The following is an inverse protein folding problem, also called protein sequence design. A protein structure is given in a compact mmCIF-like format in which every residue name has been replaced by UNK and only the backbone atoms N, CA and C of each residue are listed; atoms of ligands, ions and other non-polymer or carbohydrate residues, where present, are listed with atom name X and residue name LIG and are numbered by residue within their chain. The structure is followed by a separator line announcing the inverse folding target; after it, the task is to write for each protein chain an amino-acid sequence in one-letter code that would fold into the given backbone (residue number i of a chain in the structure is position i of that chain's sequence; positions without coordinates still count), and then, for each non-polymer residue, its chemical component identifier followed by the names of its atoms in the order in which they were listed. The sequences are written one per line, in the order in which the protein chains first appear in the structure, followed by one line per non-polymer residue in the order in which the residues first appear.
data_IF_056363504481
#
_entry.id   IF_056363504481
#
_cell.length_a   1.000
_cell.length_b   1.000
_cell.length_c   1.000
_cell.angle_alpha   90.00
_cell.angle_beta   90.00
_cell.angle_gamma   90.00
#
_symmetry.space_group_name_H-M   'P 1'
#
loop_
_entity.id
_entity.type
_entity.pdbx_description
1 polymer ?
#
# COMPACT_ATOMS: atom_id res chain seq x y z
N UNK A 1 34.85 -5.37 13.69
CA UNK A 1 33.38 -6.13 13.35
C UNK A 1 32.67 -5.57 14.75
N UNK A 2 31.04 -5.17 14.58
CA UNK A 2 30.32 -4.79 15.32
C UNK A 2 29.18 -5.52 15.65
N UNK A 3 28.87 -6.24 17.08
CA UNK A 3 27.40 -7.01 17.06
C UNK A 3 26.19 -6.09 17.80
N UNK A 4 25.19 -5.48 17.45
CA UNK A 4 24.48 -5.52 18.74
C UNK A 4 23.37 -6.40 18.80
N UNK A 5 23.32 -6.75 20.54
CA UNK A 5 22.68 -7.83 20.75
C UNK A 5 21.79 -7.35 22.07
N UNK A 6 20.24 -8.15 22.32
CA UNK A 6 20.30 -7.59 23.99
C UNK A 6 20.93 -7.79 24.99
N UNK A 7 21.12 -7.39 25.85
CA UNK A 7 21.77 -7.63 26.89
C UNK A 7 22.23 -9.28 27.79
N UNK A 8 20.43 -9.51 27.62
CA UNK A 8 20.26 -10.64 28.88
C UNK A 8 20.48 -12.35 27.70
N UNK A 9 20.36 -11.35 26.38
CA UNK A 9 20.73 -12.68 24.86
C UNK A 9 22.12 -12.90 24.96
N UNK A 10 22.98 -11.66 25.35
CA UNK A 10 24.32 -11.31 25.19
C UNK A 10 25.06 -12.19 26.54
N UNK A 11 24.49 -12.12 27.76
CA UNK A 11 24.95 -12.93 28.67
C UNK A 11 24.33 -14.29 29.03
N UNK A 12 23.71 -14.90 28.31
CA UNK A 12 23.50 -15.81 28.31
C UNK A 12 24.28 -17.03 27.28
N UNK A 13 24.85 -15.87 26.12
CA UNK A 13 25.75 -16.50 25.07
C UNK A 13 27.07 -16.69 25.82
N UNK A 14 27.83 -15.70 25.99
CA UNK A 14 28.79 -15.40 27.11
C UNK A 14 29.17 -16.24 28.13
N UNK A 15 28.31 -16.75 28.63
CA UNK A 15 27.97 -17.98 29.63
C UNK A 15 27.82 -19.44 29.32
N UNK A 16 27.42 -19.60 28.12
CA UNK A 16 27.42 -20.85 27.55
C UNK A 16 28.59 -21.25 26.58
N UNK A 17 29.09 -19.90 25.78
CA UNK A 17 30.25 -20.67 24.77
C UNK A 17 31.33 -20.23 24.89
N UNK A 18 31.20 -19.09 26.14
CA UNK A 18 33.47 -18.56 26.44
C UNK A 18 33.89 -17.92 25.19
N UNK A 19 33.10 -17.58 23.82
CA UNK A 19 34.00 -17.42 22.36
C UNK A 19 33.93 -16.01 22.55
N UNK A 20 33.72 -15.38 23.25
CA UNK A 20 33.66 -13.63 22.96
C UNK A 20 34.98 -13.30 24.29
N UNK A 21 36.18 -13.69 24.28
CA UNK A 21 37.09 -13.28 25.49
C UNK A 21 37.82 -12.26 25.37
N UNK A 22 37.88 -12.01 23.63
CA UNK A 22 38.48 -10.54 23.57
C UNK A 22 37.69 -9.47 22.50
N UNK A 23 36.20 -9.82 23.02
CA UNK A 23 35.39 -8.90 22.67
C UNK A 23 34.83 -7.61 23.65
N UNK A 24 35.38 -6.52 22.71
CA UNK A 24 34.87 -4.90 24.04
C UNK A 24 33.31 -4.73 23.93
N UNK A 25 32.98 -5.17 25.12
CA UNK A 25 31.39 -5.11 25.50
C UNK A 25 30.96 -3.14 25.39
N UNK A 26 29.89 -3.07 25.08
CA UNK A 26 29.55 -1.63 24.80
C UNK A 26 28.22 -1.89 25.55
N UNK A 27 27.43 -1.12 26.90
CA UNK A 27 26.62 -1.33 26.93
C UNK A 27 25.61 0.04 26.80
N UNK A 28 24.59 0.04 26.42
CA UNK A 28 23.64 1.20 26.19
C UNK A 28 23.12 1.44 27.40
N UNK A 29 22.97 2.46 28.02
CA UNK A 29 22.48 3.01 29.22
C UNK A 29 21.06 4.20 28.73
N UNK A 30 19.82 4.03 29.97
CA UNK A 30 19.30 5.43 29.53
C UNK A 30 19.77 6.78 29.26
N UNK A 31 18.55 7.00 28.24
CA UNK A 31 19.08 8.76 28.39
C UNK A 31 19.07 9.97 29.48
N UNK A 32 20.23 10.74 29.54
CA UNK A 32 20.27 11.27 30.55
C UNK A 32 19.51 12.90 30.41
N UNK A 33 18.90 13.81 31.36
CA UNK A 33 18.29 14.88 31.22
C UNK A 33 19.41 15.39 30.32
N UNK A 34 20.33 15.93 30.54
CA UNK A 34 21.40 16.62 29.95
C UNK A 34 21.18 16.19 28.21
N UNK A 35 21.29 15.14 28.16
CA UNK A 35 21.13 14.64 26.42
C UNK A 35 19.89 14.92 26.22
N UNK A 36 18.61 14.86 26.59
CA UNK A 36 17.54 15.22 26.62
C UNK A 36 17.41 17.17 26.00
N UNK A 37 18.02 17.87 26.88
CA UNK A 37 18.31 19.63 26.41
C UNK A 37 19.46 19.88 25.58
N UNK A 38 20.02 18.48 25.45
CA UNK A 38 21.21 18.58 23.96
C UNK A 38 20.05 18.40 23.03
N UNK A 39 19.39 17.07 22.69
CA UNK A 39 18.45 16.77 21.65
C UNK A 39 17.51 17.32 21.15
N UNK A 40 16.44 17.47 22.31
CA UNK A 40 14.85 17.73 21.47
C UNK A 40 14.71 19.49 21.18
N UNK A 41 15.72 20.67 21.86
CA UNK A 41 15.25 21.81 21.04
C UNK A 41 16.37 22.07 19.77
N UNK A 42 16.72 20.90 19.30
CA UNK A 42 17.72 21.43 17.65
C UNK A 42 16.14 20.91 16.82
N UNK A 43 15.42 20.48 16.83
CA UNK A 43 14.51 20.26 15.64
C UNK A 43 13.65 21.19 15.33
N UNK A 44 13.63 22.10 16.20
CA UNK A 44 12.32 23.39 15.85
C UNK A 44 12.77 24.19 14.75
N UNK A 45 12.85 23.65 13.58
CA UNK A 45 13.15 25.00 12.60
C UNK A 45 12.10 26.11 12.56
N UNK A 46 12.68 26.87 12.93
CA UNK A 46 11.36 28.54 12.20
C UNK A 46 10.01 29.01 13.16
N UNK A 47 10.12 28.58 14.56
CA UNK A 47 9.46 29.71 15.34
C UNK A 47 10.74 30.56 16.07
N UNK A 48 10.04 31.70 16.50
CA UNK A 48 10.81 32.40 17.23
C UNK A 48 9.85 31.93 18.68
N UNK A 49 10.71 31.12 19.11
CA UNK A 49 9.85 30.33 20.61
C UNK A 49 11.00 29.04 20.69
N UNK A 50 12.29 29.29 21.32
CA UNK A 50 13.26 28.46 21.53
C UNK A 50 12.93 27.68 23.10
N UNK A 51 11.50 27.72 23.32
CA UNK A 51 11.54 28.05 24.73
C UNK A 51 10.09 27.26 25.30
N UNK A 52 10.07 26.08 24.17
CA UNK A 52 8.63 25.14 25.20
C UNK A 52 9.11 23.87 25.56
N UNK A 53 9.84 23.47 24.72
CA UNK A 53 10.73 21.93 25.53
C UNK A 53 12.12 22.47 26.78
N UNK A 54 12.70 23.80 27.09
CA UNK A 54 13.22 24.38 27.75
C UNK A 54 12.19 24.21 28.90
N UNK A 55 11.25 24.80 28.59
CA UNK A 55 10.42 24.62 29.63
C UNK A 55 9.92 23.67 30.33
N UNK A 56 9.72 22.62 29.90
CA UNK A 56 9.09 20.88 29.96
C UNK A 56 10.18 20.22 30.81
N UNK A 57 11.41 20.84 30.21
CA UNK A 57 12.62 19.82 30.67
C UNK A 57 13.36 21.06 32.34
N UNK A 58 12.71 22.13 32.38
CA UNK A 58 13.23 22.74 33.68
C UNK A 58 11.91 22.24 34.39
N UNK A 59 10.88 21.77 34.39
CA UNK A 59 10.06 20.86 35.53
C UNK A 59 10.67 19.83 36.44
N UNK A 60 10.76 18.77 36.14
CA UNK A 60 11.34 17.92 36.69
C UNK A 60 12.66 18.60 37.60
N UNK A 61 13.30 19.57 37.30
CA UNK A 61 14.48 20.06 38.36
C UNK A 61 13.87 20.88 39.67
N UNK A 62 12.58 21.67 39.08
CA UNK A 62 11.66 22.46 39.71
C UNK A 62 11.22 21.83 40.82
N UNK A 63 10.11 20.87 40.20
CA UNK A 63 9.48 20.09 41.31
C UNK A 63 9.57 18.27 41.31
N UNK A 64 11.02 17.95 41.65
CA UNK A 64 11.47 16.50 41.57
C UNK A 64 10.25 15.60 42.13
N UNK A 65 9.26 15.64 43.16
CA UNK A 65 8.51 15.28 43.92
C UNK A 65 6.89 14.97 43.05
N UNK A 66 7.50 15.76 42.15
CA UNK A 66 5.84 16.06 41.13
C UNK A 66 5.64 14.48 40.38
N UNK A 67 4.11 13.95 40.82
CA UNK A 67 4.24 12.46 39.70
C UNK A 67 4.48 12.47 38.32
N UNK A 68 4.10 13.70 37.91
CA UNK A 68 3.70 14.17 36.79
C UNK A 68 5.27 14.28 36.00
N UNK A 69 5.98 15.14 36.63
CA UNK A 69 7.89 15.31 36.22
C UNK A 69 8.51 13.48 36.59
N UNK A 70 7.76 12.44 36.95
CA UNK A 70 8.56 11.30 37.43
C UNK A 70 8.34 10.97 36.06
N UNK A 71 7.01 10.15 36.13
CA UNK A 71 6.55 9.80 34.64
C UNK A 71 7.18 10.20 33.58
N UNK A 72 6.82 11.49 32.96
CA UNK A 72 7.88 12.22 32.43
C UNK A 72 9.50 11.94 32.01
N UNK A 73 10.15 11.91 33.04
CA UNK A 73 11.44 11.96 33.48
C UNK A 73 11.67 10.15 32.85
N UNK A 74 10.83 8.88 33.58
CA UNK A 74 11.13 7.70 33.25
C UNK A 74 10.61 7.67 31.31
N UNK A 75 9.74 8.06 30.96
CA UNK A 75 9.32 7.61 29.82
C UNK A 75 10.56 7.94 29.02
N UNK A 76 10.48 9.26 29.03
CA UNK A 76 11.68 10.05 27.87
C UNK A 76 13.65 9.64 28.40
N UNK A 77 13.53 8.85 29.39
CA UNK A 77 14.93 7.93 29.68
C UNK A 77 14.92 7.02 28.30
N UNK A 78 13.84 6.98 27.40
CA UNK A 78 14.37 5.54 26.49
C UNK A 78 14.54 6.25 25.15
N UNK A 79 15.63 6.24 24.27
CA UNK A 79 15.79 6.67 22.81
C UNK A 79 14.48 6.78 21.99
N UNK A 80 13.78 5.70 21.98
CA UNK A 80 12.55 5.63 21.09
C UNK A 80 11.51 6.54 21.40
N UNK A 81 11.26 6.62 22.89
CA UNK A 81 10.47 7.64 23.45
C UNK A 81 10.63 9.07 23.07
N UNK A 82 11.97 9.55 23.25
CA UNK A 82 12.56 10.80 22.59
C UNK A 82 12.27 10.89 21.68
N UNK A 83 12.69 10.01 20.43
CA UNK A 83 12.89 10.36 19.28
C UNK A 83 10.81 10.39 18.87
N UNK A 84 9.87 9.53 19.14
CA UNK A 84 8.64 9.87 18.83
C UNK A 84 8.27 11.22 19.51
N UNK A 85 8.82 11.82 20.55
CA UNK A 85 8.29 13.04 21.38
C UNK A 85 8.68 14.09 20.61
N UNK A 86 9.95 13.93 19.71
CA UNK A 86 10.95 14.99 19.50
C UNK A 86 9.71 14.98 18.15
N UNK A 87 9.38 14.07 17.05
CA UNK A 87 8.47 13.93 15.94
C UNK A 87 7.13 14.16 15.64
N UNK A 88 6.50 14.33 17.06
CA UNK A 88 5.12 14.96 17.21
C UNK A 88 5.18 16.50 17.28
N UNK A 89 6.48 16.77 18.38
CA UNK A 89 6.36 18.36 18.68
C UNK A 89 7.24 19.11 18.14
N UNK A 90 8.08 18.43 17.00
CA UNK A 90 8.64 19.37 16.32
C UNK A 90 8.25 20.50 15.30
N UNK A 91 6.79 20.29 14.90
CA UNK A 91 6.14 21.17 13.85
C UNK A 91 4.79 22.03 14.74
N UNK A 92 4.66 22.90 14.05
CA UNK A 92 3.77 23.73 14.78
C UNK A 92 2.22 23.55 14.73
N UNK A 93 1.30 22.22 14.16
CA UNK A 93 0.37 21.74 14.38
C UNK A 93 -0.31 21.45 15.30
N UNK A 94 0.70 20.54 16.53
CA UNK A 94 0.29 20.00 17.93
C UNK A 94 0.17 21.53 18.81
N UNK A 95 -0.30 21.15 19.69
CA UNK A 95 -0.14 21.92 21.06
C UNK A 95 1.27 22.06 21.80
N UNK A 96 1.84 22.39 22.08
CA UNK A 96 3.15 22.74 22.35
C UNK A 96 3.90 21.76 23.31
N UNK A 97 4.55 20.88 23.43
CA UNK A 97 5.37 20.21 24.61
C UNK A 97 4.49 19.62 26.32
N UNK A 98 3.93 21.56 26.07
CA UNK A 98 3.77 21.88 27.73
C UNK A 98 2.61 20.92 27.89
N UNK A 99 1.74 20.41 26.83
CA UNK A 99 0.14 19.47 27.34
C UNK A 99 0.98 18.03 28.17
N UNK A 100 2.34 17.80 27.74
CA UNK A 100 3.12 16.40 28.77
C UNK A 100 2.66 16.73 30.12
N UNK A 101 3.13 17.69 30.33
CA UNK A 101 3.07 18.34 32.20
C UNK A 101 1.33 18.09 32.48
N UNK A 102 0.05 17.77 31.96
CA UNK A 102 -1.02 17.57 31.92
C UNK A 102 -1.57 16.75 32.90
N UNK A 103 -1.65 16.95 34.28
CA UNK A 103 -1.79 15.68 35.37
C UNK A 103 -2.84 15.03 34.83
N UNK A 104 -3.94 15.57 34.63
CA UNK A 104 -5.53 15.11 34.51
C UNK A 104 -5.11 13.76 33.18
N UNK A 105 -4.55 14.27 32.30
CA UNK A 105 -4.29 13.46 30.83
C UNK A 105 -3.43 12.03 31.48
N UNK A 106 -2.34 12.80 32.01
CA UNK A 106 -0.95 11.48 31.70
C UNK A 106 -0.51 11.21 33.75
N UNK A 107 -1.41 10.63 34.38
CA UNK A 107 -1.55 10.04 35.62
C UNK A 107 -0.28 8.90 36.07
N UNK A 108 0.17 8.81 34.79
CA UNK A 108 1.15 7.52 34.62
C UNK A 108 2.01 7.42 33.39
N UNK A 109 3.29 6.88 33.47
CA UNK A 109 4.22 6.97 32.67
C UNK A 109 3.49 5.91 31.24
N UNK A 110 3.06 4.86 31.83
CA UNK A 110 2.02 4.37 30.54
C UNK A 110 1.16 4.88 29.98
N UNK A 111 0.58 6.12 30.24
CA UNK A 111 -0.52 6.85 29.52
C UNK A 111 0.05 7.78 28.62
N UNK A 112 1.66 8.34 29.75
CA UNK A 112 2.16 9.00 28.72
C UNK A 112 2.90 8.24 27.32
N UNK A 113 3.19 7.27 27.66
CA UNK A 113 4.04 5.97 26.59
C UNK A 113 2.91 5.51 25.49
N UNK A 114 1.42 5.59 25.94
CA UNK A 114 0.40 5.38 25.06
C UNK A 114 -0.04 6.44 24.15
N UNK A 115 0.00 7.58 24.72
CA UNK A 115 -0.33 8.98 23.90
C UNK A 115 1.01 9.05 22.72
N UNK A 116 2.29 9.00 23.01
CA UNK A 116 3.20 9.52 22.19
C UNK A 116 3.47 8.07 21.08
N UNK A 117 3.05 6.97 21.59
CA UNK A 117 2.72 6.30 20.70
C UNK A 117 1.48 5.96 19.72
N UNK A 118 0.57 6.62 20.15
CA UNK A 118 -0.80 6.36 19.41
C UNK A 118 -0.71 8.14 18.47
N UNK A 119 -0.09 9.15 19.13
CA UNK A 119 0.03 10.68 18.65
C UNK A 119 0.92 10.39 17.38
N UNK A 120 2.21 9.08 17.50
CA UNK A 120 3.25 9.42 16.46
C UNK A 120 2.61 8.94 14.84
N UNK A 121 1.84 8.11 14.59
CA UNK A 121 0.87 8.02 13.32
C UNK A 121 0.33 9.31 12.74
N UNK A 122 -0.52 9.76 13.31
CA UNK A 122 -1.44 11.01 13.40
C UNK A 122 -0.57 12.03 12.61
N UNK A 123 0.80 12.12 13.67
CA UNK A 123 1.60 13.58 13.72
C UNK A 123 2.29 12.93 12.35
N UNK A 124 3.33 11.50 12.31
CA UNK A 124 3.42 11.88 10.46
C UNK A 124 3.40 11.85 9.37
N UNK A 125 1.68 11.46 9.20
CA UNK A 125 0.81 11.31 8.16
C UNK A 125 -0.02 12.76 7.75
N UNK A 126 0.31 13.41 9.15
CA UNK A 126 -0.26 14.84 8.78
C UNK A 126 0.74 16.14 8.44
N UNK A 127 1.98 15.91 8.71
CA UNK A 127 2.74 16.56 8.26
C UNK A 127 2.70 16.91 6.68
N UNK A 128 2.59 18.31 6.28
CA UNK A 128 2.87 18.82 4.80
C UNK A 128 3.99 17.49 4.56
N UNK A 129 3.73 17.27 3.09
CA UNK A 129 5.03 16.67 2.52
C UNK A 129 5.56 17.82 1.75
N UNK A 130 6.74 18.40 2.56
CA UNK A 130 6.99 19.46 1.80
C UNK A 130 7.89 18.64 0.05
N UNK A 131 7.31 19.35 -1.03
CA UNK A 131 8.05 18.81 -2.10
C UNK A 131 9.19 19.02 -2.39
N UNK A 132 10.39 18.53 -1.42
CA UNK A 132 11.53 18.36 -1.83
C UNK A 132 12.39 17.50 -2.98
N UNK A 133 11.93 18.18 -4.19
CA UNK A 133 12.85 17.48 -4.98
C UNK A 133 12.05 16.33 -5.95
N UNK A 134 12.67 15.98 -6.97
CA UNK A 134 11.96 15.26 -7.59
C UNK A 134 11.27 14.03 -7.78
N UNK A 135 11.08 13.79 -6.79
CA UNK A 135 10.72 11.79 -5.81
C UNK A 135 9.20 12.10 -6.35
N UNK A 136 8.31 10.63 -6.82
CA UNK A 136 7.48 10.80 -7.21
C UNK A 136 6.44 11.31 -6.17
N UNK A 137 5.43 12.62 -6.22
CA UNK A 137 4.24 12.45 -4.97
C UNK A 137 3.69 11.21 -4.65
N UNK A 138 3.87 10.74 -3.18
CA UNK A 138 3.02 9.58 -2.92
C UNK A 138 1.92 10.14 -2.57
N UNK A 139 0.76 9.91 -3.31
CA UNK A 139 -0.74 10.16 -2.43
C UNK A 139 -0.34 10.62 -0.80
N UNK A 140 -1.13 11.51 -0.60
CA UNK A 140 -0.58 12.09 1.22
C UNK A 140 -2.45 10.84 1.58
N UNK A 141 -2.05 10.17 2.61
CA UNK A 141 -3.21 9.33 2.72
C UNK A 141 -3.45 9.25 4.27
N UNK A 142 -5.12 9.41 4.42
CA UNK A 142 -5.46 9.14 5.58
C UNK A 142 -4.77 8.84 7.03
N UNK A 143 -4.56 9.93 7.77
CA UNK A 143 -4.33 9.07 9.39
C UNK A 143 -4.90 8.00 9.75
N UNK A 144 -6.32 8.17 9.76
CA UNK A 144 -7.35 6.74 10.21
C UNK A 144 -6.83 5.65 9.70
N UNK A 145 -7.22 5.49 8.27
CA UNK A 145 -6.48 4.26 6.82
C UNK A 145 -5.53 3.50 7.99
N UNK A 146 -4.65 4.53 7.65
CA UNK A 146 -3.05 4.42 8.34
C UNK A 146 -2.94 3.40 9.43
N UNK A 147 -3.44 3.96 10.50
CA UNK A 147 -3.74 3.83 12.21
C UNK A 147 -4.35 2.37 11.81
N UNK A 148 -5.84 1.46 11.38
CA UNK A 148 -6.48 0.48 10.97
C UNK A 148 -5.39 -0.28 10.40
N UNK A 149 -4.68 0.04 9.59
CA UNK A 149 -3.70 -0.83 9.05
C UNK A 149 -2.44 -1.53 9.55
N UNK A 150 -1.60 -0.22 10.44
CA UNK A 150 -1.02 -0.99 11.70
C UNK A 150 -1.59 -1.52 12.75
N UNK A 151 -3.00 -1.32 13.01
CA UNK A 151 -3.63 -2.20 14.15
C UNK A 151 -3.83 -3.66 13.48
N UNK A 152 -4.19 -3.94 12.33
CA UNK A 152 -4.00 -4.84 11.51
C UNK A 152 -3.03 -5.93 11.30
N UNK A 153 -1.61 -5.33 10.99
CA UNK A 153 -0.35 -6.00 11.50
C UNK A 153 -0.22 -6.26 12.34
N UNK A 154 -0.47 -5.28 13.45
CA UNK A 154 0.17 -6.02 15.25
C UNK A 154 -0.99 -7.24 15.58
N UNK A 155 -1.85 -7.03 15.23
CA UNK A 155 -3.18 -7.95 15.55
C UNK A 155 -2.82 -9.47 14.71
N UNK A 156 -1.96 -9.36 13.56
CA UNK A 156 -1.54 -10.58 13.17
C UNK A 156 -0.04 -10.91 13.69
N UNK A 157 0.94 -9.65 13.59
CA UNK A 157 2.11 -10.76 15.02
C UNK A 157 1.57 -11.05 16.11
N UNK A 158 1.11 -10.69 16.91
CA UNK A 158 0.51 -10.83 17.99
C UNK A 158 -0.10 -12.79 17.96
N UNK A 159 -0.86 -12.81 17.09
CA UNK A 159 -2.21 -13.96 17.39
C UNK A 159 -0.75 -15.01 16.30
N UNK A 160 0.68 -14.70 15.45
CA UNK A 160 1.44 -15.92 15.59
C UNK A 160 2.71 -15.82 16.39
N UNK A 161 2.52 -14.90 17.54
CA UNK A 161 3.45 -15.47 18.58
C UNK A 161 4.82 -14.41 18.14
N UNK A 162 4.49 -13.63 16.95
CA UNK A 162 5.59 -12.89 15.91
C UNK A 162 6.52 -11.76 16.56
N UNK A 163 7.63 -11.64 17.26
CA UNK A 163 7.64 -10.15 17.56
C UNK A 163 8.72 -9.17 16.09
N UNK A 164 9.06 -9.99 15.54
CA UNK A 164 9.66 -9.18 14.05
C UNK A 164 9.10 -9.25 13.04
N UNK A 165 8.73 -7.99 12.33
CA UNK A 165 8.30 -7.68 11.40
C UNK A 165 9.25 -7.98 10.04
N UNK A 166 8.87 -9.05 9.41
CA UNK A 166 9.52 -9.61 8.28
C UNK A 166 9.01 -9.49 7.01
N UNK A 167 9.36 -8.07 7.13
CA UNK A 167 8.40 -7.05 5.75
C UNK A 167 8.49 -7.19 4.44
N UNK A 168 9.77 -8.24 3.99
CA UNK A 168 10.12 -8.41 2.88
C UNK A 168 9.47 -10.33 2.54
N UNK A 169 8.39 -10.63 3.27
CA UNK A 169 7.33 -11.41 2.92
C UNK A 169 6.14 -11.13 2.86
N UNK A 170 5.98 -10.00 3.22
CA UNK A 170 4.37 -9.11 3.30
C UNK A 170 4.28 -9.44 1.53
N UNK A 171 5.29 -9.36 0.95
CA UNK A 171 5.21 -9.09 -0.55
C UNK A 171 4.96 -10.86 -0.69
N UNK A 172 5.69 -11.72 -0.42
CA UNK A 172 5.27 -13.11 -0.56
C UNK A 172 3.57 -13.58 0.26
N UNK A 173 3.22 -13.08 0.35
CA UNK A 173 2.17 -12.94 1.28
C UNK A 173 0.65 -12.71 0.56
N UNK A 174 0.84 -11.89 0.00
CA UNK A 174 0.03 -11.11 -1.06
C UNK A 174 -0.63 -12.86 -1.85
N UNK A 175 -1.46 -13.84 -1.05
CA UNK A 175 -2.18 -14.36 -2.28
C UNK A 175 -2.44 -14.85 -3.61
N UNK A 176 -1.35 -15.39 -3.92
CA UNK A 176 -1.32 -15.79 -5.44
C UNK A 176 -2.81 -15.83 -5.83
N UNK A 177 -3.74 -16.49 -5.21
CA UNK A 177 -4.96 -16.45 -5.81
C UNK A 177 -5.80 -15.17 -6.28
N UNK A 178 -5.78 -14.09 -5.14
CA UNK A 178 -5.81 -12.48 -5.63
C UNK A 178 -4.97 -12.19 -6.49
N UNK A 179 -3.70 -12.23 -7.19
CA UNK A 179 -3.04 -12.01 -8.07
C UNK A 179 -3.88 -12.87 -9.50
N UNK A 180 -3.79 -14.35 -9.26
CA UNK A 180 -4.43 -14.84 -10.53
C UNK A 180 -6.23 -14.49 -10.68
N UNK A 181 -6.74 -13.83 -9.78
CA UNK A 181 -7.88 -13.72 -10.17
C UNK A 181 -8.30 -12.01 -10.61
N UNK A 182 -7.10 -11.70 -10.47
CA UNK A 182 -6.92 -9.97 -10.90
C UNK A 182 -6.66 -10.33 -12.68
N UNK A 183 -5.61 -11.02 -13.33
CA UNK A 183 -5.41 -11.18 -14.07
C UNK A 183 -6.16 -11.92 -14.63
N UNK A 184 -7.10 -13.27 -14.22
CA UNK A 184 -7.89 -13.44 -14.79
C UNK A 184 -9.43 -12.71 -14.77
N UNK A 185 -9.63 -11.59 -14.20
CA UNK A 185 -10.78 -10.60 -14.41
C UNK A 185 -10.15 -10.20 -16.04
N UNK A 186 -8.92 -9.67 -15.46
CA UNK A 186 -8.41 -8.65 -17.20
C UNK A 186 -8.15 -9.10 -18.01
N UNK A 187 -7.96 -10.88 -18.13
CA UNK A 187 -7.82 -11.29 -19.36
C UNK A 187 -9.34 -11.53 -19.96
N UNK A 188 -10.11 -11.77 -18.95
CA UNK A 188 -12.02 -11.93 -19.41
C UNK A 188 -12.49 -10.95 -19.78
N UNK A 189 -11.81 -9.64 -19.11
CA UNK A 189 -12.38 -8.10 -19.82
C UNK A 189 -11.99 -8.11 -21.20
N UNK A 190 -10.32 -8.09 -21.40
CA UNK A 190 -9.74 -8.07 -22.37
C UNK A 190 -10.08 -8.74 -23.68
N UNK A 191 -10.61 -9.97 -23.36
CA UNK A 191 -11.24 -11.19 -24.42
C UNK A 191 -13.09 -10.58 -24.38
N UNK A 192 -13.28 -10.10 -23.48
CA UNK A 192 -14.82 -9.55 -24.05
C UNK A 192 -14.68 -8.56 -24.67
N UNK A 193 -13.67 -7.08 -24.47
CA UNK A 193 -13.26 -6.60 -25.29
C UNK A 193 -12.99 -6.43 -26.83
N UNK A 194 -11.99 -7.87 -26.82
CA UNK A 194 -11.78 -8.31 -28.43
C UNK A 194 -13.17 -8.80 -29.04
N UNK A 195 -14.12 -9.50 -28.22
CA UNK A 195 -15.64 -10.27 -28.48
C UNK A 195 -16.30 -9.05 -29.04
N UNK A 196 -16.40 -7.58 -28.24
CA UNK A 196 -17.31 -6.86 -28.76
C UNK A 196 -17.19 -5.68 -29.96
N UNK A 197 -15.71 -5.83 -30.78
CA UNK A 197 -14.81 -5.17 -31.65
C UNK A 197 -15.18 -5.48 -32.78
N UNK A 198 -16.06 -6.03 -33.43
CA UNK A 198 -16.42 -6.44 -34.75
C UNK A 198 -16.11 -7.04 -36.04
N UNK A 199 -15.45 -7.79 -35.55
CA UNK A 199 -15.27 -8.94 -37.34
C UNK A 199 -15.30 -10.65 -36.92
N UNK A 200 -16.30 -10.98 -37.52
CA UNK A 200 -16.36 -12.67 -37.56
C UNK A 200 -16.70 -13.45 -37.04
N UNK A 201 -18.36 -13.74 -36.91
CA UNK A 201 -18.78 -14.59 -35.80
C UNK A 201 -18.03 -16.13 -35.27
N UNK A 202 -18.52 -16.74 -36.03
CA UNK A 202 -18.59 -18.32 -35.96
C UNK A 202 -17.02 -19.06 -35.27
N UNK A 203 -15.84 -18.25 -35.32
CA UNK A 203 -14.40 -18.61 -34.94
C UNK A 203 -14.40 -17.90 -33.50
N UNK A 204 -14.99 -16.77 -33.12
CA UNK A 204 -14.83 -15.71 -32.24
C UNK A 204 -15.56 -17.04 -31.38
N UNK A 205 -16.46 -17.59 -31.73
CA UNK A 205 -17.44 -18.18 -30.38
C UNK A 205 -16.13 -19.43 -29.60
N UNK A 206 -15.91 -20.33 -30.59
CA UNK A 206 -15.53 -21.57 -30.59
C UNK A 206 -13.78 -21.02 -29.91
N UNK A 207 -13.17 -19.98 -30.10
CA UNK A 207 -11.96 -19.35 -29.44
C UNK A 207 -12.20 -19.06 -27.83
N UNK A 208 -13.28 -18.18 -27.91
CA UNK A 208 -14.06 -18.07 -26.24
C UNK A 208 -14.30 -18.92 -25.80
N UNK A 209 -14.94 -19.74 -25.79
CA UNK A 209 -15.22 -21.11 -25.75
C UNK A 209 -14.14 -22.26 -24.73
N UNK A 210 -13.07 -21.81 -26.00
CA UNK A 210 -12.20 -23.04 -25.94
C UNK A 210 -11.00 -22.17 -24.11
N UNK A 211 -11.06 -20.97 -24.31
CA UNK A 211 -10.27 -19.75 -23.49
C UNK A 211 -10.72 -19.99 -22.23
N UNK A 212 -12.25 -19.74 -22.20
CA UNK A 212 -13.18 -20.46 -21.04
C UNK A 212 -12.90 -21.52 -20.55
N UNK A 213 -12.68 -22.95 -21.03
CA UNK A 213 -13.19 -24.25 -20.30
C UNK A 213 -11.58 -24.18 -20.31
N UNK A 214 -10.67 -24.02 -21.05
CA UNK A 214 -9.24 -24.12 -20.65
C UNK A 214 -8.76 -23.48 -19.31
N UNK A 215 -9.43 -22.09 -19.01
CA UNK A 215 -9.47 -21.37 -18.18
C UNK A 215 -9.91 -22.26 -16.28
N UNK A 216 -11.07 -22.54 -16.92
CA UNK A 216 -12.14 -23.51 -15.59
C UNK A 216 -11.48 -24.58 -15.22
N UNK A 217 -11.13 -25.21 -16.17
CA UNK A 217 -10.34 -26.72 -15.87
C UNK A 217 -8.80 -26.67 -15.20
N UNK A 218 -8.03 -25.40 -15.52
CA UNK A 218 -6.87 -24.81 -14.96
C UNK A 218 -7.09 -24.36 -13.21
N UNK A 219 -8.15 -23.61 -13.35
CA UNK A 219 -8.93 -23.03 -12.22
C UNK A 219 -9.07 -24.31 -11.27
N UNK A 220 -9.85 -25.58 -11.58
CA UNK A 220 -10.55 -26.88 -10.79
C UNK A 220 -9.23 -27.75 -10.64
N UNK A 221 -8.02 -27.91 -11.45
CA UNK A 221 -6.67 -28.57 -11.01
C UNK A 221 -6.03 -27.93 -10.23
N UNK A 222 -6.31 -26.58 -10.08
CA UNK A 222 -5.32 -26.13 -9.55
C UNK A 222 -5.81 -25.19 -7.68
N UNK A 223 -7.18 -25.26 -8.28
CA UNK A 223 -7.62 -25.40 -6.62
C UNK A 223 -7.86 -27.19 -5.76
N UNK A 224 -7.62 -28.29 -6.97
CA UNK A 224 -6.94 -29.31 -6.25
C UNK A 224 -5.81 -29.44 -5.96
N UNK A 225 -4.87 -28.20 -6.25
CA UNK A 225 -3.15 -28.38 -5.54
C UNK A 225 -2.60 -29.31 -6.71
N UNK A 226 -2.49 -29.77 -7.52
CA UNK A 226 -1.85 -30.32 -9.25
C UNK A 226 -1.05 -28.62 -9.58
N UNK A 227 0.29 -29.27 -9.94
CA UNK A 227 1.15 -28.44 -10.13
C UNK A 227 0.79 -27.81 -11.10
N UNK A 228 1.85 -26.52 -11.99
CA UNK A 228 1.73 -25.67 -12.71
C UNK A 228 0.98 -26.52 -14.29
N UNK A 229 1.50 -27.74 -14.76
CA UNK A 229 0.85 -28.09 -15.90
C UNK A 229 0.04 -28.17 -16.15
N UNK A 230 -1.02 -27.66 -15.78
CA UNK A 230 -2.66 -27.71 -15.71
C UNK A 230 -2.92 -26.69 -16.69
N UNK A 231 -1.96 -25.86 -17.20
CA UNK A 231 -1.94 -24.68 -18.39
C UNK A 231 -2.03 -24.99 -19.50
N UNK A 232 -0.99 -25.46 -19.52
CA UNK A 232 -0.32 -26.78 -21.02
C UNK A 232 -1.66 -27.52 -21.23
N UNK A 233 -1.86 -28.17 -20.57
CA UNK A 233 -2.70 -29.65 -20.70
C UNK A 233 -4.11 -28.53 -21.44
N UNK A 234 -4.57 -27.24 -20.78
CA UNK A 234 -5.83 -26.84 -20.95
C UNK A 234 -5.60 -26.33 -21.95
N UNK A 235 -4.98 -25.44 -22.42
CA UNK A 235 -4.58 -24.84 -24.02
C UNK A 235 -4.64 -26.08 -25.11
N UNK A 236 -3.78 -27.24 -24.82
CA UNK A 236 -3.70 -28.41 -25.77
C UNK A 236 -4.98 -29.08 -26.10
N UNK A 237 -5.82 -29.19 -24.42
CA UNK A 237 -6.80 -30.06 -25.08
C UNK A 237 -8.43 -29.34 -25.62
N UNK A 238 -8.36 -27.47 -25.25
CA UNK A 238 -8.71 -26.72 -26.27
C UNK A 238 -8.37 -26.39 -27.67
N UNK A 239 -7.13 -27.06 -27.95
CA UNK A 239 -7.01 -26.86 -29.72
C UNK A 239 -7.43 -28.03 -30.59
N UNK A 240 -7.15 -29.29 -29.39
CA UNK A 240 -7.28 -30.54 -29.85
C UNK A 240 -8.93 -30.60 -30.47
N UNK A 241 -10.28 -30.29 -29.50
CA UNK A 241 -10.91 -30.13 -29.64
C UNK A 241 -11.93 -28.68 -30.41
N UNK A 242 -11.14 -27.57 -30.60
CA UNK A 242 -11.82 -26.47 -31.03
C UNK A 242 -11.54 -26.27 -32.12
N UNK A 243 -10.30 -26.65 -32.90
CA UNK A 243 -10.21 -26.77 -34.25
C UNK A 243 -11.05 -27.99 -35.09
N UNK A 244 -11.34 -28.63 -35.09
CA UNK A 244 -12.24 -29.24 -35.95
C UNK A 244 -13.74 -28.82 -35.93
N UNK A 245 -14.34 -28.37 -35.24
CA UNK A 245 -15.35 -27.78 -34.62
C UNK A 245 -15.70 -26.93 -35.58
N UNK A 246 -14.79 -25.71 -35.87
CA UNK A 246 -14.33 -24.53 -36.08
C UNK A 246 -14.47 -24.60 -38.02
N UNK A 247 -14.10 -25.49 -38.17
CA UNK A 247 -13.83 -25.93 -39.27
C UNK A 247 -14.96 -26.63 -40.36
N UNK A 248 -15.83 -27.60 -39.94
CA UNK A 248 -17.03 -27.72 -40.13
C UNK A 248 -17.95 -26.50 -39.84
N UNK A 249 -18.11 -25.77 -38.86
CA UNK A 249 -18.74 -24.48 -38.71
C UNK A 249 -18.39 -23.22 -40.23
N UNK A 250 -17.71 -23.53 -40.55
CA UNK A 250 -17.01 -22.26 -41.93
C UNK A 250 -17.46 -22.45 -43.17
N UNK A 251 -17.66 -23.88 -43.21
CA UNK A 251 -18.11 -24.52 -44.31
C UNK A 251 -19.39 -23.90 -44.94
N UNK A 252 -20.40 -24.41 -43.48
CA UNK A 252 -21.84 -23.82 -43.99
C UNK A 252 -21.77 -22.56 -43.79
N UNK A 253 -21.24 -21.23 -43.96
CA UNK A 253 -21.49 -20.39 -43.68
C UNK A 253 -21.48 -19.40 -44.61
N UNK A 254 -20.59 -20.34 -46.07
CA UNK A 254 -19.71 -20.06 -47.06
C UNK A 254 -21.22 -20.45 -48.46
N UNK A 255 -21.66 -21.35 -48.01
CA UNK A 255 -22.86 -21.89 -48.79
C UNK A 255 -24.24 -20.60 -48.63
N UNK A 256 -24.11 -20.73 -48.01
CA UNK A 256 -25.40 -19.40 -47.22
C UNK A 256 -25.32 -17.95 -48.01
N UNK A 257 -23.83 -17.44 -47.78
CA UNK A 257 -23.59 -15.95 -48.50
C UNK A 257 -23.79 -16.27 -50.03
N UNK A 258 -23.43 -17.29 -50.82
CA UNK A 258 -23.85 -17.23 -51.97
C UNK A 258 -25.25 -17.86 -52.55
N UNK A 259 -26.05 -17.61 -51.95
CA UNK A 259 -27.39 -18.03 -52.43
C UNK A 259 -28.32 -16.68 -51.92
N UNK A 260 -27.80 -15.37 -51.60
CA UNK A 260 -28.20 -14.01 -51.01
C UNK A 260 -28.21 -13.42 -51.86
N UNK A 261 -26.66 -13.23 -52.47
CA UNK A 261 -26.40 -12.30 -53.26
C UNK A 261 -26.88 -12.17 -55.03
N UNK A 262 -27.74 -13.66 -55.25
CA UNK A 262 -28.53 -13.17 -56.53
C UNK A 262 -30.07 -12.75 -56.04
N UNK A 263 -30.43 -12.08 -54.60
CA UNK A 263 -32.02 -12.13 -54.75
C UNK A 263 -31.97 -10.30 -54.42
N UNK A 264 -30.86 -9.38 -54.88
CA UNK A 264 -30.55 -8.72 -54.77
C UNK A 264 -30.62 -7.67 -55.92
N UNK A 265 -31.27 -7.13 -56.86
CA UNK A 265 -31.93 -6.41 -57.62
C UNK A 265 -31.40 -5.30 -57.84
N UNK A 266 -30.71 -4.45 -59.02
CA UNK A 266 -29.97 -3.39 -59.14
C UNK A 266 -30.22 -2.58 -58.65
N UNK A 267 -29.36 -1.37 -57.81
CA UNK A 267 -29.68 -0.02 -57.53
C UNK A 267 -30.27 1.14 -58.00
N UNK A 268 -31.47 1.69 -58.03
CA UNK A 268 -32.12 2.72 -57.96
C UNK A 268 -31.41 4.18 -57.59
N UNK A 269 -30.87 5.06 -58.27
CA UNK A 269 -30.80 6.60 -57.48
C UNK A 269 -31.43 7.29 -56.87
N UNK A 270 -31.39 7.77 -55.78
CA UNK A 270 -32.14 8.66 -55.41
C UNK A 270 -31.45 10.31 -55.14
N UNK A 271 -32.64 10.94 -55.83
CA UNK A 271 -32.56 12.38 -55.97
C UNK A 271 -32.71 12.92 -54.64
N UNK A 272 -31.99 13.94 -53.84
CA UNK A 272 -32.57 14.60 -52.31
C UNK A 272 -32.31 16.15 -53.41
N UNK A 273 -33.79 16.76 -53.06
CA UNK A 273 -33.21 18.49 -53.58
C UNK A 273 -33.12 19.26 -52.80
N UNK A 274 -32.84 19.49 -51.71
CA UNK A 274 -32.64 20.64 -50.71
C UNK A 274 -32.36 21.94 -51.03
N UNK A 275 -33.73 22.82 -50.18
CA UNK A 275 -33.95 24.06 -50.21
C UNK A 275 -33.72 24.75 -49.65
N UNK A 276 -32.40 25.76 -49.56
CA UNK A 276 -32.42 26.93 -48.95
C UNK A 276 -32.91 27.98 -49.31
N UNK A 277 -33.24 28.37 -48.44
CA UNK A 277 -34.02 29.69 -48.22
C UNK A 277 -33.12 30.94 -47.60
N UNK A 278 -32.45 31.71 -48.43
CA UNK A 278 -31.36 32.80 -48.16
C UNK A 278 -32.26 33.59 -47.20
N UNK A 279 -31.83 33.86 -46.36
CA UNK A 279 -31.80 35.69 -45.82
C UNK A 279 -30.45 36.37 -45.68
N UNK A 280 -30.76 37.74 -46.15
CA UNK A 280 -29.33 38.50 -46.82
C UNK A 280 -29.10 39.36 -45.76
N UNK A 281 -28.37 39.34 -45.38
CA UNK A 281 -27.73 41.04 -44.84
C UNK A 281 -25.72 41.71 -45.47
N UNK A 282 -26.16 42.18 -46.17
CA UNK A 282 -24.93 42.69 -47.14
C UNK A 282 -24.45 43.61 -45.67
N UNK A 283 -22.61 44.00 -45.62
CA UNK A 283 -22.61 44.78 -45.75
C UNK A 283 -20.74 45.04 -45.60
N UNK A 284 -19.91 45.85 -46.65
CA UNK A 284 -18.66 45.67 -47.14
C UNK A 284 -17.59 45.83 -46.04
N UNK A 285 -16.41 44.99 -46.64
CA UNK A 285 -15.10 46.36 -45.86
C UNK A 285 -14.89 47.57 -46.18
N UNK A 286 -14.41 48.14 -45.32
CA UNK A 286 -13.03 49.45 -45.42
C UNK A 286 -12.31 48.71 -44.71
#
# INVERSE_FOLDING_TARGET
MVLTSRTEEYGAAVRDLHVLSRAAAVELVDVSPADLRAYLPRTRRGCPGGTSWEHVLDQPEQRPLDPVCQNLAEVLSTPLMVALARDIYSEGNHPGPVVLLDRQRFGSAQALEEHLLDAFISGLYTRPQEATGTRRRVPRRDPAEVRQWCAHLAGRLDRQGARDFIWWTLAQGVPRRAGGALLGLVGAAVGHLLCTTGVQFPVRAAFGLVLAVGFSIWLLLRLAGALPTGFVLGIAGGMALGLPAGLLAGQLGAVGGLVLDRAAGPPQPVVVRLGLRRNFRRQPED
#
